data_IF_718301337349
#
_entry.id   IF_718301337349
#
_cell.length_a   1.000
_cell.length_b   1.000
_cell.length_c   1.000
_cell.angle_alpha   90.00
_cell.angle_beta   90.00
_cell.angle_gamma   90.00
#
_symmetry.space_group_name_H-M   'P 1'
#
loop_
_entity.id
_entity.type
_entity.pdbx_description
1 polymer ?
#
# COMPACT_ATOMS: atom_id res chain seq x y z
N UNK A 1 -28.00 4.70 28.59
CA UNK A 1 -26.82 4.62 27.82
C UNK A 1 -26.98 4.74 26.17
N UNK A 2 -26.49 5.46 25.49
CA UNK A 2 -26.98 5.21 24.00
C UNK A 2 -26.02 4.59 23.36
N UNK A 3 -25.22 3.86 22.87
CA UNK A 3 -24.49 3.43 22.16
C UNK A 3 -25.07 4.13 20.47
N UNK A 4 -24.26 4.90 19.67
CA UNK A 4 -23.99 5.61 18.97
C UNK A 4 -23.41 4.54 17.73
N UNK A 5 -24.12 3.25 17.71
CA UNK A 5 -23.35 2.59 16.05
C UNK A 5 -23.61 3.73 15.68
N UNK A 6 -22.93 4.57 15.14
CA UNK A 6 -22.42 5.36 13.81
C UNK A 6 -22.15 4.11 13.13
N UNK A 7 -23.36 4.20 11.55
CA UNK A 7 -23.11 3.47 10.63
C UNK A 7 -22.06 3.63 9.45
N UNK A 8 -20.80 3.01 10.49
CA UNK A 8 -19.68 3.38 9.62
C UNK A 8 -19.31 2.07 8.81
N UNK A 9 -19.94 1.84 7.68
CA UNK A 9 -19.08 1.10 6.59
C UNK A 9 -18.26 0.71 5.85
N UNK A 10 -17.47 1.97 6.85
CA UNK A 10 -15.82 1.86 6.48
C UNK A 10 -14.96 1.26 7.25
N UNK A 11 -14.82 -0.03 6.32
CA UNK A 11 -13.96 -1.29 7.04
C UNK A 11 -12.64 -0.78 6.69
N UNK A 12 -11.57 -1.04 6.64
CA UNK A 12 -10.21 -1.32 6.33
C UNK A 12 -9.94 -2.72 5.78
N UNK A 13 -9.51 -2.38 4.50
CA UNK A 13 -9.79 -3.72 3.14
C UNK A 13 -8.37 -4.42 3.99
N UNK A 14 -8.28 -6.08 3.94
CA UNK A 14 -7.63 -6.67 4.65
C UNK A 14 -6.20 -6.44 3.74
N UNK A 15 -4.96 -6.97 4.06
CA UNK A 15 -3.86 -6.23 3.99
C UNK A 15 -3.57 -4.87 3.73
N UNK A 16 -4.30 -3.98 3.75
CA UNK A 16 -4.27 -2.55 3.57
C UNK A 16 -3.13 -1.79 4.64
N UNK A 17 -3.03 -2.03 6.08
CA UNK A 17 -2.33 -1.91 6.81
C UNK A 17 -0.66 -2.30 6.18
N UNK A 18 -0.80 -3.61 6.18
CA UNK A 18 0.59 -3.94 5.30
C UNK A 18 1.11 -3.56 4.15
N UNK A 19 0.11 -2.68 2.94
CA UNK A 19 0.76 -2.04 2.36
C UNK A 19 1.20 -0.68 2.61
N UNK A 20 0.66 -0.04 3.62
CA UNK A 20 1.38 1.21 4.18
C UNK A 20 2.33 1.30 4.60
N UNK A 21 2.30 -0.20 5.92
CA UNK A 21 3.30 -0.39 6.44
C UNK A 21 5.29 -0.55 5.32
N UNK A 22 4.62 -1.19 4.65
CA UNK A 22 6.17 -1.62 2.92
C UNK A 22 6.24 -0.31 2.54
N UNK A 23 5.30 1.05 1.91
CA UNK A 23 5.63 2.02 2.23
C UNK A 23 6.56 2.97 2.78
N UNK A 24 6.05 2.81 4.06
CA UNK A 24 6.55 3.79 5.50
C UNK A 24 7.54 3.18 5.85
N UNK A 25 8.08 1.72 5.52
CA UNK A 25 10.10 1.31 5.53
C UNK A 25 10.47 1.69 4.52
N UNK A 26 9.84 1.75 3.62
CA UNK A 26 10.46 2.32 2.16
C UNK A 26 11.11 3.72 2.33
N UNK A 27 9.68 4.92 2.90
CA UNK A 27 10.55 6.30 3.12
C UNK A 27 11.63 6.67 4.29
N UNK A 28 11.80 5.52 5.39
CA UNK A 28 12.30 5.58 6.43
C UNK A 28 13.52 5.47 5.92
N UNK A 29 13.75 4.67 5.05
CA UNK A 29 15.18 3.87 4.29
C UNK A 29 15.88 4.62 3.71
N UNK A 30 15.22 5.74 2.79
CA UNK A 30 15.58 6.21 1.37
C UNK A 30 15.43 7.92 2.04
N UNK A 31 14.79 8.21 2.61
CA UNK A 31 14.32 9.42 3.52
C UNK A 31 14.45 10.76 2.13
N UNK A 32 13.45 9.94 1.29
CA UNK A 32 12.85 10.85 -0.08
C UNK A 32 12.55 12.32 0.26
N UNK A 33 12.89 13.33 -0.04
CA UNK A 33 12.74 14.84 -0.56
C UNK A 33 11.02 15.22 -0.31
N UNK A 34 10.80 14.15 -1.71
CA UNK A 34 8.88 14.46 -2.34
C UNK A 34 8.56 12.84 -1.51
N UNK A 35 7.71 13.08 -0.48
CA UNK A 35 6.65 11.60 -0.02
C UNK A 35 6.12 11.11 -1.09
N UNK A 36 5.02 12.19 -1.57
CA UNK A 36 4.12 11.85 -2.50
C UNK A 36 4.36 10.91 -3.66
N UNK A 37 5.44 11.97 -4.73
CA UNK A 37 5.88 11.14 -5.68
C UNK A 37 6.89 9.72 -5.63
N UNK A 38 7.72 10.26 -4.48
CA UNK A 38 8.28 8.37 -4.07
C UNK A 38 6.75 7.18 -4.62
N UNK A 39 6.00 7.99 -3.02
CA UNK A 39 4.68 6.77 -3.31
C UNK A 39 4.30 6.46 -4.38
N UNK A 40 4.10 7.29 -5.23
CA UNK A 40 3.68 7.02 -6.49
C UNK A 40 4.12 6.43 -7.16
N UNK A 41 5.83 5.98 -7.27
CA UNK A 41 7.03 5.75 -7.89
C UNK A 41 6.76 4.21 -7.14
N UNK A 42 6.47 3.99 -6.03
CA UNK A 42 6.54 2.70 -5.04
C UNK A 42 5.57 1.91 -5.70
N UNK A 43 4.29 2.51 -5.75
CA UNK A 43 3.32 1.62 -5.94
C UNK A 43 3.10 1.23 -7.71
N UNK A 44 3.65 1.86 -8.23
CA UNK A 44 3.62 1.49 -9.48
C UNK A 44 4.65 0.67 -10.09
N UNK A 45 5.75 0.61 -9.21
CA UNK A 45 7.07 -0.43 -9.63
C UNK A 45 6.35 -1.73 -8.47
N UNK A 46 5.80 -1.79 -7.83
CA UNK A 46 4.77 -3.00 -7.53
C UNK A 46 3.71 -3.68 -8.22
N UNK A 47 3.13 -2.61 -9.02
CA UNK A 47 1.87 -2.83 -10.09
C UNK A 47 2.57 -3.40 -11.15
N UNK A 48 4.25 -2.96 -12.03
CA UNK A 48 4.83 -3.63 -12.51
C UNK A 48 5.55 -5.09 -12.31
N UNK A 49 5.98 -5.00 -11.07
CA UNK A 49 6.53 -6.83 -10.63
C UNK A 49 5.09 -7.46 -10.62
N UNK A 50 4.10 -7.54 -9.72
CA UNK A 50 2.89 -7.78 -10.01
C UNK A 50 2.54 -8.37 -11.77
N UNK A 51 2.46 -7.63 -12.68
CA UNK A 51 2.25 -7.44 -13.98
C UNK A 51 3.22 -8.11 -14.67
N UNK A 52 4.81 -8.32 -14.38
CA UNK A 52 6.13 -9.26 -14.76
C UNK A 52 5.86 -10.28 -14.28
N UNK A 53 6.03 -10.23 -12.80
CA UNK A 53 5.67 -11.80 -12.62
C UNK A 53 4.36 -12.72 -13.37
N UNK A 54 3.52 -12.09 -13.09
CA UNK A 54 2.22 -12.76 -13.80
C UNK A 54 2.50 -13.52 -15.48
N UNK A 55 3.62 -12.33 -16.10
CA UNK A 55 3.93 -12.96 -17.50
C UNK A 55 5.22 -13.98 -17.61
N UNK A 56 5.61 -14.51 -16.68
CA UNK A 56 6.97 -15.44 -15.68
C UNK A 56 6.21 -16.39 -15.99
N UNK A 57 6.35 -17.36 -17.10
CA UNK A 57 5.72 -18.88 -16.48
C UNK A 57 6.81 -19.32 -15.73
N UNK A 58 6.40 -20.12 -14.63
CA UNK A 58 7.02 -20.92 -13.24
C UNK A 58 8.26 -21.77 -14.73
N UNK A 59 9.35 -21.54 -14.03
CA UNK A 59 10.48 -22.27 -14.58
C UNK A 59 10.47 -23.43 -13.52
#
# INVERSE_FOLDING_TARGET
>A
MSIPFSSTTLRLPPGFRNLLEGLVMEVLRVQPPDIVGFAAQHFQTLLEQREGEWHSPAA
#
